data_IF_363216698406
#
_entry.id   IF_363216698406
#
_cell.length_a   1.000
_cell.length_b   1.000
_cell.length_c   1.000
_cell.angle_alpha   90.00
_cell.angle_beta   90.00
_cell.angle_gamma   90.00
#
_symmetry.space_group_name_H-M   'P 1'
#
loop_
_entity.id
_entity.type
_entity.pdbx_description
1 polymer ?
#
# COMPACT_ATOMS: atom_id res chain seq x y z
N UNK A 1 -3.81 -2.13 -3.45
CA UNK A 1 -3.88 -0.89 -4.52
C UNK A 1 -2.52 -0.63 -4.70
N UNK A 2 -1.92 -0.50 -5.67
CA UNK A 2 -0.66 0.70 -5.83
C UNK A 2 -0.29 1.78 -5.80
N UNK A 3 0.35 2.01 -4.44
CA UNK A 3 0.83 3.72 -4.73
C UNK A 3 1.25 4.12 -6.15
N UNK A 4 0.44 5.01 -6.67
CA UNK A 4 0.49 5.29 -8.32
C UNK A 4 1.80 6.61 -8.53
N UNK A 5 1.26 7.80 -7.41
CA UNK A 5 1.95 8.91 -7.24
C UNK A 5 3.14 8.89 -6.21
N UNK A 6 4.14 9.70 -6.83
CA UNK A 6 5.52 10.03 -6.02
C UNK A 6 5.82 11.08 -5.46
N UNK A 7 5.21 12.03 -6.02
CA UNK A 7 5.07 14.02 -5.57
C UNK A 7 3.70 14.37 -4.79
N UNK A 8 3.49 14.37 -3.52
CA UNK A 8 2.64 14.88 -2.70
C UNK A 8 3.24 16.58 -2.29
N UNK A 9 3.95 16.92 -2.66
CA UNK A 9 4.51 18.20 -2.19
C UNK A 9 4.76 19.40 -3.06
N UNK A 10 4.27 18.99 -4.84
CA UNK A 10 4.22 20.11 -5.86
C UNK A 10 2.96 20.73 -5.57
N UNK A 11 2.88 21.54 -6.10
CA UNK A 11 1.10 22.60 -6.22
C UNK A 11 0.53 21.84 -7.51
N UNK A 12 1.34 21.23 -8.60
CA UNK A 12 0.46 20.54 -9.51
C UNK A 12 1.22 19.21 -10.06
N UNK A 13 0.47 18.69 -10.76
CA UNK A 13 1.72 17.53 -11.17
C UNK A 13 1.60 17.55 -12.65
N UNK A 14 2.42 16.93 -12.97
CA UNK A 14 2.93 16.47 -14.71
C UNK A 14 2.88 15.10 -14.80
N UNK A 15 1.77 14.54 -15.66
CA UNK A 15 2.01 12.98 -15.74
C UNK A 15 2.51 12.83 -17.33
N UNK A 16 3.72 14.23 -17.96
CA UNK A 16 4.44 13.76 -18.39
C UNK A 16 5.95 13.15 -18.25
N UNK A 17 5.79 13.92 -16.90
CA UNK A 17 7.24 13.39 -16.10
C UNK A 17 7.29 11.95 -15.29
N UNK A 18 7.92 11.37 -15.80
CA UNK A 18 8.39 9.91 -14.89
C UNK A 18 8.69 10.27 -13.46
N UNK A 19 9.22 11.23 -12.71
CA UNK A 19 9.53 11.38 -11.46
C UNK A 19 7.92 11.37 -10.50
N UNK A 20 7.09 12.09 -11.45
CA UNK A 20 5.54 11.97 -10.29
C UNK A 20 4.86 10.48 -9.99
N UNK A 21 5.45 9.64 -10.79
CA UNK A 21 5.04 8.61 -10.45
C UNK A 21 6.13 7.30 -9.88
N UNK A 22 5.41 6.46 -8.62
CA UNK A 22 6.07 5.51 -8.72
C UNK A 22 6.84 4.29 -9.62
N UNK A 23 7.81 4.09 -9.01
CA UNK A 23 8.45 3.15 -9.91
C UNK A 23 7.57 1.51 -9.27
N UNK A 24 6.60 0.96 -10.20
CA UNK A 24 5.78 -0.03 -9.96
C UNK A 24 6.09 -1.06 -10.08
N UNK A 25 7.62 -1.25 -10.85
CA UNK A 25 8.86 -2.57 -10.61
C UNK A 25 8.87 -2.87 -9.42
N UNK A 26 9.07 -1.97 -8.50
CA UNK A 26 9.61 -2.29 -6.61
C UNK A 26 8.60 -2.40 -5.90
N UNK A 27 8.75 -3.05 -4.69
CA UNK A 27 8.24 -3.13 -3.32
C UNK A 27 8.25 -1.78 -3.02
N UNK A 28 7.23 -1.63 -2.17
CA UNK A 28 7.14 -0.65 -1.03
C UNK A 28 8.93 -0.37 -0.27
N UNK A 29 9.16 -1.26 0.55
CA UNK A 29 10.56 -0.75 1.67
C UNK A 29 11.58 -0.67 0.30
N UNK A 30 11.49 -0.96 -0.64
CA UNK A 30 12.45 -0.40 -2.01
C UNK A 30 12.14 0.78 -2.63
N UNK A 31 11.05 1.48 -2.77
CA UNK A 31 10.79 2.40 -3.15
C UNK A 31 11.63 3.84 -3.46
N UNK A 32 12.26 4.14 -1.86
CA UNK A 32 13.31 4.61 -1.73
C UNK A 32 14.74 3.81 -2.20
N UNK A 33 15.76 3.98 -3.09
CA UNK A 33 17.14 3.36 -3.58
C UNK A 33 17.72 3.51 -2.53
N UNK A 34 17.75 4.11 -1.36
CA UNK A 34 18.58 4.05 -0.37
C UNK A 34 18.28 2.98 0.97
N UNK A 35 17.08 2.09 0.83
CA UNK A 35 16.87 1.31 1.09
C UNK A 35 17.47 -0.23 0.92
N UNK A 36 17.76 0.07 -0.46
CA UNK A 36 18.12 -1.38 -1.04
C UNK A 36 18.67 -2.23 -0.68
N UNK A 37 20.21 -1.40 0.00
CA UNK A 37 21.55 -2.14 0.85
C UNK A 37 20.99 -2.65 1.86
N UNK A 38 20.19 -1.88 2.95
CA UNK A 38 19.50 -2.50 4.14
C UNK A 38 18.40 -3.34 4.38
N UNK A 39 18.00 -3.42 2.96
CA UNK A 39 16.76 -4.58 2.93
C UNK A 39 17.59 -6.04 2.02
N UNK A 40 18.52 -6.03 2.00
CA UNK A 40 18.83 -7.07 1.39
C UNK A 40 19.83 -7.41 2.36
N UNK A 41 21.02 -6.74 2.97
CA UNK A 41 21.95 -7.06 4.31
C UNK A 41 20.80 -7.37 5.06
N UNK A 42 20.01 -7.18 5.67
CA UNK A 42 18.44 -7.68 6.57
C UNK A 42 18.15 -8.88 6.37
N UNK A 43 17.89 -9.13 4.95
CA UNK A 43 17.63 -10.64 4.78
C UNK A 43 18.32 -11.81 4.40
N UNK A 44 19.76 -11.10 4.48
CA UNK A 44 20.85 -12.20 4.29
C UNK A 44 21.38 -12.66 5.13
N UNK A 45 21.80 -12.03 6.37
CA UNK A 45 22.28 -11.86 7.83
C UNK A 45 21.07 -12.34 8.56
N UNK A 46 19.92 -12.49 7.92
CA UNK A 46 18.56 -12.97 8.97
C UNK A 46 19.59 -14.67 8.94
N UNK A 47 19.22 -14.78 10.25
CA UNK A 47 19.27 -16.26 11.14
C UNK A 47 18.72 -16.78 12.15
N UNK A 48 17.85 -17.60 12.15
CA UNK A 48 17.09 -18.29 12.75
C UNK A 48 17.44 -19.33 13.66
N UNK A 49 17.53 -19.69 15.15
CA UNK A 49 18.20 -20.42 15.55
C UNK A 49 17.72 -21.81 16.10
N UNK A 50 16.60 -21.60 15.65
CA UNK A 50 15.89 -23.05 15.31
C UNK A 50 16.13 -23.58 14.78
N UNK A 51 15.67 -23.11 13.06
CA UNK A 51 15.52 -22.97 11.36
C UNK A 51 14.55 -23.32 11.05
N UNK A 52 13.16 -22.88 11.95
CA UNK A 52 11.50 -22.87 11.56
C UNK A 52 11.52 -21.79 10.60
N UNK A 53 12.12 -20.41 10.90
CA UNK A 53 11.73 -19.10 9.99
C UNK A 53 12.86 -19.32 8.94
N UNK A 54 12.12 -18.94 7.72
CA UNK A 54 12.63 -18.87 6.55
C UNK A 54 13.13 -17.28 6.67
N UNK A 55 14.22 -17.26 5.89
CA UNK A 55 14.76 -15.84 5.39
C UNK A 55 13.35 -14.82 4.80
N UNK A 56 13.61 -13.64 5.64
CA UNK A 56 12.45 -12.33 4.48
C UNK A 56 12.95 -11.30 4.67
N UNK A 57 12.59 -10.11 3.74
CA UNK A 57 13.17 -9.01 3.70
C UNK A 57 12.34 -8.06 4.70
N UNK A 58 10.63 -8.59 4.60
CA UNK A 58 9.79 -7.96 5.19
C UNK A 58 8.92 -8.40 6.17
N UNK A 59 9.27 -7.88 7.80
CA UNK A 59 8.01 -8.70 8.67
C UNK A 59 6.66 -8.53 8.69
N UNK A 60 6.20 -7.17 7.92
CA UNK A 60 5.04 -6.42 8.01
C UNK A 60 4.55 -6.53 6.36
N UNK A 61 3.00 -7.04 6.55
CA UNK A 61 3.02 -6.90 4.83
C UNK A 61 2.26 -6.07 4.55
N UNK A 62 2.28 -5.57 3.29
CA UNK A 62 1.64 -4.53 2.43
C UNK A 62 -0.03 -4.20 2.93
N UNK A 63 -0.76 -5.30 3.17
CA UNK A 63 -2.09 -5.22 3.39
C UNK A 63 -2.42 -6.27 4.31
N UNK A 64 -3.03 -5.60 5.47
CA UNK A 64 -3.87 -6.15 6.63
C UNK A 64 -5.44 -5.06 6.73
N UNK A 65 -6.05 -6.33 7.71
CA UNK A 65 -7.19 -5.90 8.80
C UNK A 65 -7.06 -4.28 9.28
N UNK A 66 -6.02 -4.09 9.75
CA UNK A 66 -5.22 -3.43 10.93
C UNK A 66 -4.73 -2.10 9.93
N UNK A 67 -3.81 -2.57 8.84
CA UNK A 67 -4.07 -1.64 7.62
C UNK A 67 -5.44 -0.89 7.09
N UNK A 68 -6.38 -1.17 6.49
CA UNK A 68 -7.43 -0.94 6.24
C UNK A 68 -8.14 -0.26 7.41
N UNK A 69 -8.41 -0.61 8.54
CA UNK A 69 -8.98 0.28 9.77
C UNK A 69 -8.18 1.81 9.90
N UNK A 70 -6.88 1.21 9.62
CA UNK A 70 -5.82 2.94 9.70
C UNK A 70 -6.50 3.57 9.00
N UNK A 71 -6.58 3.48 7.42
CA UNK A 71 -6.80 4.49 6.60
C UNK A 71 -8.18 4.66 6.89
N UNK A 72 -9.28 3.88 6.99
CA UNK A 72 -11.07 4.23 6.88
C UNK A 72 -11.29 4.64 8.32
N UNK A 73 -10.54 4.94 9.32
CA UNK A 73 -10.79 5.33 10.57
C UNK A 73 -12.04 6.08 10.90
N UNK A 74 -11.92 6.97 9.44
CA UNK A 74 -12.97 7.81 9.67
C UNK A 74 -14.02 7.73 9.39
N UNK A 75 -14.61 6.06 9.07
CA UNK A 75 -15.63 5.86 8.07
C UNK A 75 -15.97 4.69 9.07
N UNK A 76 -17.60 4.69 9.47
CA UNK A 76 -18.16 3.62 9.90
C UNK A 76 -18.15 2.07 8.46
N UNK A 77 -17.75 0.68 8.72
CA UNK A 77 -18.00 0.52 10.30
C UNK A 77 -16.50 0.48 10.71
N UNK A 78 -15.40 0.78 10.18
CA UNK A 78 -14.20 0.77 10.30
C UNK A 78 -13.47 1.48 11.51
N UNK A 79 -14.27 2.69 11.94
CA UNK A 79 -14.04 3.28 13.08
C UNK A 79 -14.18 2.44 14.27
N UNK A 80 -15.34 1.81 14.39
CA UNK A 80 -15.95 1.12 15.29
C UNK A 80 -14.83 -0.14 15.64
N UNK A 81 -14.87 -0.83 14.31
CA UNK A 81 -13.44 -2.12 14.73
C UNK A 81 -12.04 -1.20 14.96
N UNK A 82 -11.57 -0.06 14.48
CA UNK A 82 -10.57 0.22 14.69
C UNK A 82 -10.78 0.60 16.77
N UNK A 83 -12.23 1.14 17.57
CA UNK A 83 -11.97 1.43 18.70
C UNK A 83 -11.95 0.09 19.55
N UNK A 84 -12.22 -0.85 18.89
CA UNK A 84 -12.10 -2.21 19.33
C UNK A 84 -10.95 -2.72 19.08
N UNK A 85 -10.25 -3.17 18.12
CA UNK A 85 -8.81 -3.10 18.24
C UNK A 85 -8.06 -2.31 18.69
N UNK A 86 -7.91 -1.41 19.20
CA UNK A 86 -7.59 -0.37 20.23
C UNK A 86 -7.67 -0.47 21.27
N UNK A 87 -9.12 -1.66 21.95
CA UNK A 87 -9.18 -1.47 23.15
C UNK A 87 -9.72 -0.42 23.52
N UNK A 88 -11.51 -0.19 23.18
CA UNK A 88 -12.43 1.02 23.29
C UNK A 88 -12.27 2.34 23.44
N UNK A 89 -10.80 2.58 22.09
CA UNK A 89 -10.28 4.06 22.19
C UNK A 89 -10.12 4.18 20.94
N UNK A 90 -9.58 5.40 20.44
CA UNK A 90 -8.82 5.64 19.01
C UNK A 90 -7.24 5.70 19.32
N UNK A 91 -6.19 5.28 18.43
CA UNK A 91 -5.03 5.23 18.85
C UNK A 91 -4.15 6.47 19.29
N UNK A 92 -3.40 6.27 19.23
CA UNK A 92 -2.76 7.96 19.68
C UNK A 92 -2.70 8.73 18.37
N UNK A 93 -2.85 10.24 18.28
CA UNK A 93 -2.85 11.31 16.94
C UNK A 93 -1.65 10.71 16.41
N UNK A 94 -0.28 10.54 16.54
CA UNK A 94 0.67 10.71 16.21
C UNK A 94 0.68 9.47 14.99
N UNK A 95 -0.37 8.52 15.48
CA UNK A 95 0.11 7.02 14.77
C UNK A 95 -1.14 7.15 13.84
N UNK A 96 -2.21 7.63 14.13
CA UNK A 96 -3.28 8.08 13.26
C UNK A 96 -3.21 8.74 11.76
N UNK A 97 -3.62 7.60 10.72
CA UNK A 97 -3.56 8.45 9.61
C UNK A 97 -4.15 9.85 9.44
N UNK A 98 -3.20 10.90 9.14
CA UNK A 98 -4.01 12.01 9.11
C UNK A 98 -3.54 13.26 8.06
N UNK A 99 -2.51 12.57 7.16
CA UNK A 99 -1.79 12.85 6.54
C UNK A 99 -1.35 12.85 4.64
N UNK A 100 -1.91 12.30 3.67
CA UNK A 100 -1.76 11.84 2.83
C UNK A 100 0.06 12.29 2.37
N UNK A 101 0.70 13.13 2.34
CA UNK A 101 2.10 13.71 2.07
C UNK A 101 2.70 13.13 3.30
N UNK A 102 2.38 13.09 4.72
CA UNK A 102 3.20 12.09 5.80
C UNK A 102 3.42 11.18 5.74
N UNK A 103 2.33 10.36 5.32
CA UNK A 103 2.19 8.79 4.81
C UNK A 103 3.26 8.61 3.50
N UNK A 104 3.16 9.06 2.60
CA UNK A 104 4.61 9.08 1.54
C UNK A 104 5.49 9.04 2.74
N UNK A 105 5.31 10.08 3.30
CA UNK A 105 7.07 10.10 3.14
C UNK A 105 7.43 9.59 4.59
N UNK A 106 6.91 8.65 5.63
CA UNK A 106 6.92 7.98 6.37
C UNK A 106 7.21 6.44 5.55
N UNK A 107 6.74 6.24 4.67
CA UNK A 107 7.51 5.10 3.80
C UNK A 107 8.34 5.09 2.83
N UNK A 108 8.77 6.73 2.45
CA UNK A 108 9.99 7.05 1.68
C UNK A 108 11.45 6.73 2.88
N UNK A 109 10.65 7.13 4.24
CA UNK A 109 12.02 7.46 4.82
C UNK A 109 12.57 5.67 5.92
N UNK A 110 11.20 4.80 5.79
CA UNK A 110 11.74 3.68 6.42
C UNK A 110 11.55 2.53 5.55
N UNK A 111 12.13 1.12 5.49
CA UNK A 111 11.83 0.32 4.56
C UNK A 111 10.55 -0.38 5.51
N UNK A 112 10.63 -0.33 6.48
CA UNK A 112 9.83 -1.30 7.18
C UNK A 112 8.47 -0.73 7.31
N UNK A 113 7.93 0.40 7.13
CA UNK A 113 6.25 0.92 6.30
C UNK A 113 6.20 0.59 5.04
N UNK A 114 5.35 -1.15 4.57
CA UNK A 114 5.45 -1.39 2.96
C UNK A 114 4.17 -1.64 2.71
N UNK A 115 3.31 -0.60 3.24
CA UNK A 115 2.09 -0.96 2.95
C UNK A 115 1.45 0.26 1.92
N UNK A 116 0.96 -0.97 1.39
CA UNK A 116 0.28 -0.66 -0.03
C UNK A 116 -1.48 0.02 -0.15
N UNK A 117 -1.66 0.49 -1.37
CA UNK A 117 -3.13 1.41 -0.85
C UNK A 117 -4.11 0.84 -0.96
N UNK A 118 -5.23 0.52 -0.64
CA UNK A 118 -6.93 0.41 -0.65
C UNK A 118 -7.10 0.73 -2.12
N UNK A 119 -8.48 -0.01 -2.32
CA UNK A 119 -8.71 0.63 -3.55
C UNK A 119 -9.46 2.55 -3.32
N UNK A 120 -10.33 2.81 -2.19
CA UNK A 120 -11.18 3.78 -1.60
C UNK A 120 -10.11 4.97 -2.20
N UNK A 121 -8.51 4.89 -2.23
CA UNK A 121 -7.99 5.90 -2.65
C UNK A 121 -8.43 6.61 -4.09
N UNK A 122 -8.86 5.46 -4.87
CA UNK A 122 -9.05 5.93 -6.45
C UNK A 122 -11.15 6.14 -6.52
N UNK A 123 -12.31 5.86 -5.55
CA UNK A 123 -13.19 5.86 -5.91
C UNK A 123 -13.76 6.92 -4.81
N UNK A 124 -13.12 6.62 -3.28
CA UNK A 124 -14.33 7.20 -2.23
C UNK A 124 -13.21 8.50 -1.56
N UNK A 125 -14.06 9.52 -1.96
CA UNK A 125 -13.52 10.65 -0.85
C UNK A 125 -13.87 10.60 0.30
N UNK A 126 -14.57 10.36 1.08
CA UNK A 126 -15.54 10.84 2.19
C UNK A 126 -14.62 9.81 3.59
N UNK A 127 -13.30 9.02 3.26
CA UNK A 127 -12.45 8.78 4.44
C UNK A 127 -11.25 9.48 4.83
N UNK A 128 -11.33 10.56 3.83
CA UNK A 128 -10.89 11.64 4.05
C UNK A 128 -11.41 12.72 4.87
N UNK A 129 -12.73 12.91 4.97
CA UNK A 129 -13.40 13.59 5.94
C UNK A 129 -13.47 13.40 7.50
N UNK A 130 -13.61 13.94 7.88
CA UNK A 130 -13.64 13.89 9.65
C UNK A 130 -15.60 14.36 9.76
N UNK A 131 -16.74 13.66 8.68
CA UNK A 131 -17.93 13.94 8.68
C UNK A 131 -18.80 13.78 10.21
N UNK A 132 -18.12 12.57 11.02
CA UNK A 132 -18.87 12.40 12.34
C UNK A 132 -17.75 13.08 13.25
N UNK A 133 -17.73 14.56 13.16
CA UNK A 133 -16.60 14.89 14.21
C UNK A 133 -16.14 13.98 15.21
N UNK A 134 -15.46 13.22 14.98
CA UNK A 134 -14.60 12.02 15.59
C UNK A 134 -13.43 13.10 16.56
N UNK A 135 -13.20 12.77 18.01
CA UNK A 135 -12.00 13.30 18.76
C UNK A 135 -10.79 12.45 18.62
N UNK A 136 -9.87 12.72 16.74
CA UNK A 136 -8.94 11.82 17.14
C UNK A 136 -7.73 12.04 18.01
N UNK A 137 -7.37 12.76 18.79
CA UNK A 137 -6.69 13.88 19.46
C UNK A 137 -5.73 14.70 18.90
N UNK A 138 -4.70 14.99 19.52
CA UNK A 138 -3.92 16.25 19.27
C UNK A 138 -2.36 15.86 18.94
N UNK A 139 -1.95 15.86 18.05
CA UNK A 139 -0.23 15.79 17.65
C UNK A 139 0.35 16.05 18.85
N UNK A 140 1.50 15.54 19.25
CA UNK A 140 2.00 15.98 20.20
C UNK A 140 2.82 16.74 19.75
N UNK A 141 4.10 16.54 18.98
CA UNK A 141 4.67 18.02 18.79
C UNK A 141 4.51 19.65 18.17
N UNK A 142 3.19 19.58 17.47
CA UNK A 142 2.40 20.70 17.04
C UNK A 142 1.36 21.08 18.03
N UNK A 143 0.23 19.89 18.67
CA UNK A 143 -0.89 20.89 19.83
C UNK A 143 -2.12 20.06 18.23
N UNK A 144 -1.86 20.26 17.04
CA UNK A 144 -2.93 20.46 15.92
C UNK A 144 -3.48 19.08 16.44
N UNK A 145 -5.03 19.76 15.83
CA UNK A 145 -5.96 18.44 16.55
C UNK A 145 -6.14 17.86 14.57
N UNK A 146 -6.37 16.61 15.51
CA UNK A 146 -5.97 15.75 13.98
C UNK A 146 -7.84 15.71 13.53
N UNK A 147 -7.92 15.44 12.36
CA UNK A 147 -9.23 15.82 12.05
C UNK A 147 -9.67 15.47 10.12
N UNK A 148 -10.10 16.02 9.55
CA UNK A 148 -9.68 15.72 7.87
C UNK A 148 -8.24 15.63 7.95
N UNK A 149 -8.09 14.47 6.82
CA UNK A 149 -6.88 14.31 6.12
C UNK A 149 -6.46 15.50 5.76
N UNK A 150 -5.08 15.59 5.85
CA UNK A 150 -4.18 16.62 5.35
C UNK A 150 -4.02 15.79 3.76
N UNK A 151 -4.62 17.34 2.53
CA UNK A 151 -4.48 16.87 1.36
C UNK A 151 -3.14 17.18 1.09
N UNK A 152 -2.56 17.06 -0.52
CA UNK A 152 -1.36 17.54 -1.12
C UNK A 152 -1.78 18.83 -1.91
N UNK A 153 -0.76 19.68 -2.12
CA UNK A 153 -0.65 20.87 -2.48
C UNK A 153 -1.79 21.34 -3.93
N UNK A 154 -1.64 19.76 -4.81
CA UNK A 154 -2.42 19.85 -5.91
C UNK A 154 -3.85 19.41 -5.74
N UNK A 155 -4.23 19.11 -4.63
CA UNK A 155 -5.92 18.90 -4.60
C UNK A 155 -6.46 19.43 -3.36
N UNK A 156 -7.38 20.66 -4.00
CA UNK A 156 -8.25 21.39 -3.06
C UNK A 156 -9.15 20.52 -2.01
N UNK A 157 -9.78 19.27 -2.61
CA UNK A 157 -10.67 18.75 -2.06
C UNK A 157 -10.15 17.22 -1.94
N UNK A 158 -11.29 16.20 -0.95
CA UNK A 158 -11.25 14.86 -1.25
C UNK A 158 -11.39 14.64 -2.91
N UNK A 159 -12.66 14.83 -3.24
CA UNK A 159 -13.05 14.77 -4.61
C UNK A 159 -11.55 14.99 -6.16
N UNK A 160 -11.47 16.54 -5.82
CA UNK A 160 -10.05 16.64 -6.52
C UNK A 160 -9.18 15.57 -6.52
N UNK A 161 -8.73 14.89 -5.19
CA UNK A 161 -7.68 14.34 -4.78
C UNK A 161 -7.84 13.01 -5.11
N UNK A 162 -9.18 12.14 -4.85
CA UNK A 162 -9.55 11.01 -5.66
C UNK A 162 -9.51 11.21 -7.35
N UNK A 163 -10.28 12.34 -8.13
CA UNK A 163 -10.58 12.47 -9.27
C UNK A 163 -9.06 12.12 -10.07
N UNK A 164 -7.99 13.00 -9.34
CA UNK A 164 -6.29 12.73 -9.49
C UNK A 164 -5.49 11.76 -9.33
N UNK A 165 -5.93 10.93 -8.62
CA UNK A 165 -5.37 9.68 -8.29
C UNK A 165 -5.89 8.53 -9.39
N UNK A 166 -7.20 8.74 -10.05
CA UNK A 166 -7.84 7.57 -10.66
C UNK A 166 -7.47 8.33 -12.12
N UNK A 167 -7.44 9.61 -12.83
CA UNK A 167 -6.81 9.65 -13.47
C UNK A 167 -4.97 9.23 -13.77
N UNK A 168 -4.27 9.62 -12.92
CA UNK A 168 -2.56 9.10 -12.87
C UNK A 168 -3.19 7.56 -12.83
N UNK A 169 -4.12 6.73 -12.40
CA UNK A 169 -4.32 5.20 -12.66
C UNK A 169 -4.03 4.59 -14.08
N UNK A 170 -5.29 5.66 -14.53
CA UNK A 170 -5.46 5.30 -16.24
C UNK A 170 -4.82 5.99 -17.15
N UNK A 171 -3.42 6.32 -16.64
CA UNK A 171 -2.33 7.06 -17.42
C UNK A 171 -1.44 6.40 -18.02
N UNK A 172 -0.93 6.71 -19.25
CA UNK A 172 -0.51 5.85 -20.19
C UNK A 172 1.45 5.01 -19.28
N UNK A 173 1.79 6.01 -18.52
CA UNK A 173 3.10 5.47 -17.84
C UNK A 173 1.86 4.58 -16.85
N UNK A 174 1.03 4.42 -16.11
CA UNK A 174 0.62 3.25 -15.60
C UNK A 174 0.29 2.23 -16.24
N UNK A 175 -0.49 2.33 -17.39
CA UNK A 175 -1.01 1.53 -18.33
C UNK A 175 -0.09 0.54 -19.07
N UNK A 176 1.27 1.16 -19.48
CA UNK A 176 2.53 0.69 -20.00
C UNK A 176 3.22 -0.38 -18.54
N UNK A 177 3.26 -0.03 -16.79
CA UNK A 177 4.11 -0.29 -16.19
C UNK A 177 3.12 -1.34 -14.94
N UNK A 178 2.11 -1.07 -15.09
CA UNK A 178 1.30 -2.12 -14.07
C UNK A 178 1.59 -3.58 -13.71
N UNK A 179 1.61 -4.02 -15.09
CA UNK A 179 2.17 -5.13 -15.28
C UNK A 179 3.32 -5.78 -14.11
N UNK A 180 4.20 -5.20 -14.10
CA UNK A 180 5.49 -5.09 -13.45
C UNK A 180 5.36 -5.65 -11.61
N UNK A 181 3.64 -4.26 -11.17
CA UNK A 181 3.69 -4.44 -10.64
C UNK A 181 2.71 -5.82 -9.46
N UNK A 182 1.83 -5.87 -10.92
CA UNK A 182 0.99 -7.54 -10.81
C UNK A 182 2.32 -8.62 -10.43
N UNK A 183 3.29 -8.39 -11.49
CA UNK A 183 4.64 -9.57 -11.12
C UNK A 183 5.00 -9.67 -9.71
N UNK A 184 5.28 -8.31 -8.95
CA UNK A 184 5.27 -8.75 -7.41
C UNK A 184 4.02 -9.37 -6.64
N UNK A 185 2.98 -9.11 -7.02
CA UNK A 185 1.66 -9.28 -5.93
C UNK A 185 1.25 -10.53 -6.49
N UNK A 186 0.74 -10.37 -7.80
CA UNK A 186 0.43 -12.23 -8.10
C UNK A 186 1.03 -12.96 -9.02
N UNK A 187 1.82 -12.36 -9.64
CA UNK A 187 2.82 -13.05 -10.77
C UNK A 187 4.34 -13.29 -9.94
N UNK A 188 5.42 -13.78 -11.01
CA UNK A 188 6.45 -14.77 -11.04
C UNK A 188 7.22 -14.11 -10.04
N UNK A 189 7.01 -12.81 -9.39
CA UNK A 189 8.27 -12.18 -8.56
C UNK A 189 7.51 -11.74 -7.15
N UNK A 190 6.76 -13.00 -7.17
CA UNK A 190 5.46 -13.06 -5.33
C UNK A 190 6.37 -14.36 -4.97
N UNK A 191 7.08 -14.99 -5.21
CA UNK A 191 7.81 -16.60 -4.68
C UNK A 191 8.91 -16.72 -5.67
N UNK A 192 9.85 -17.59 -4.48
CA UNK A 192 11.26 -18.12 -5.13
C UNK A 192 12.63 -17.07 -5.46
N UNK A 193 13.01 -17.27 -6.15
CA UNK A 193 14.36 -16.53 -6.81
C UNK A 193 14.35 -15.32 -7.02
N UNK A 194 13.37 -15.21 -8.15
CA UNK A 194 12.68 -13.93 -8.81
C UNK A 194 11.75 -13.03 -7.63
N UNK A 195 11.60 -13.58 -6.46
CA UNK A 195 11.07 -12.95 -4.99
C UNK A 195 11.90 -12.43 -4.48
N UNK A 196 13.18 -13.05 -4.27
CA UNK A 196 14.39 -12.66 -4.04
C UNK A 196 15.18 -11.62 -4.26
N UNK A 197 15.48 -11.36 -5.67
CA UNK A 197 15.86 -10.83 -6.83
C UNK A 197 15.56 -9.40 -6.84
N UNK A 198 13.98 -9.35 -6.55
CA UNK A 198 13.18 -8.60 -6.32
C UNK A 198 12.85 -7.38 -5.20
N UNK A 199 13.88 -8.01 -3.87
CA UNK A 199 13.67 -7.87 -2.23
C UNK A 199 12.47 -7.96 -2.11
N UNK A 200 11.33 -8.66 -2.41
CA UNK A 200 9.89 -8.84 -2.58
C UNK A 200 9.67 -10.51 -1.47
N UNK A 201 10.06 -10.51 -0.21
CA UNK A 201 10.08 -11.76 0.27
C UNK A 201 9.47 -11.80 1.88
N UNK A 202 8.04 -11.82 2.04
CA UNK A 202 7.28 -11.48 3.02
C UNK A 202 7.21 -12.80 4.42
N UNK A 203 7.62 -12.38 5.70
CA UNK A 203 7.16 -13.34 6.52
C UNK A 203 6.12 -14.64 5.79
N UNK A 204 6.69 -15.99 6.62
CA UNK A 204 6.43 -17.16 5.87
C UNK A 204 5.07 -17.43 5.96
N UNK A 205 4.31 -17.18 7.15
CA UNK A 205 3.21 -17.26 7.96
C UNK A 205 1.91 -16.20 6.75
N UNK A 206 2.72 -15.70 6.32
CA UNK A 206 1.70 -14.62 4.56
C UNK A 206 1.27 -15.50 3.52
N UNK A 207 1.96 -16.39 3.63
CA UNK A 207 1.84 -17.56 2.32
C UNK A 207 0.97 -18.14 2.88
N UNK A 208 0.00 -18.49 1.48
CA UNK A 208 -0.83 -19.85 1.56
C UNK A 208 -0.07 -20.73 1.10
N UNK A 209 -0.38 -22.27 2.44
CA UNK A 209 -0.04 -23.37 2.79
C UNK A 209 1.70 -23.54 3.34
N UNK A 210 2.34 -22.20 3.86
CA UNK A 210 3.08 -22.46 4.98
C UNK A 210 3.04 -23.42 5.89
N UNK A 211 1.88 -23.41 6.67
CA UNK A 211 1.89 -24.40 7.55
C UNK A 211 0.42 -24.49 7.80
N UNK A 212 0.27 -25.85 8.13
CA UNK A 212 -0.98 -26.67 7.92
C UNK A 212 -1.47 -26.69 9.30
N UNK A 213 -2.65 -25.68 9.87
CA UNK A 213 -3.22 -25.79 10.82
C UNK A 213 -3.23 -27.07 11.87
N UNK A 214 -3.93 -27.93 10.88
CA UNK A 214 -4.49 -29.37 11.70
C UNK A 214 -3.37 -30.24 11.77
N UNK A 215 -1.95 -30.23 11.55
CA UNK A 215 -0.91 -30.76 12.26
C UNK A 215 -0.31 -30.01 13.29
N UNK A 216 -0.90 -29.12 13.79
CA UNK A 216 -0.23 -28.48 14.92
C UNK A 216 -1.15 -28.43 16.15
N UNK A 217 -0.43 -29.86 16.56
CA UNK A 217 -1.14 -30.09 18.05
C UNK A 217 -1.10 -29.31 19.07
N UNK A 218 -0.17 -28.39 19.56
CA UNK A 218 -0.24 -27.45 20.70
C UNK A 218 -1.25 -26.26 20.43
N UNK A 219 -2.38 -26.23 21.41
CA UNK A 219 -3.11 -25.26 20.94
C UNK A 219 -2.68 -23.79 21.56
N UNK A 220 -1.58 -23.92 21.91
CA UNK A 220 -0.91 -22.12 22.15
C UNK A 220 -0.35 -21.88 20.91
N UNK A 221 0.26 -22.89 20.38
CA UNK A 221 1.09 -22.56 18.92
C UNK A 221 0.18 -22.49 17.94
N UNK A 222 -0.77 -23.26 17.87
CA UNK A 222 -2.13 -22.67 17.21
C UNK A 222 -2.97 -22.07 16.78
N UNK A 223 -2.81 -21.13 18.24
CA UNK A 223 -3.77 -20.20 18.41
C UNK A 223 -2.63 -18.93 17.88
N UNK A 224 -1.54 -19.04 18.03
CA UNK A 224 -0.41 -17.77 18.17
C UNK A 224 -0.18 -18.05 16.65
N UNK A 225 -0.31 -19.28 15.87
CA UNK A 225 -0.31 -19.30 14.19
C UNK A 225 -1.34 -18.63 13.31
N UNK A 226 -2.28 -18.79 13.95
CA UNK A 226 -3.80 -18.60 13.75
C UNK A 226 -3.72 -16.81 13.83
N UNK A 227 -4.02 -16.27 14.70
CA UNK A 227 -3.46 -15.02 14.62
C UNK A 227 -2.80 -14.32 14.15
N UNK A 228 -1.40 -14.70 14.05
CA UNK A 228 -0.56 -14.19 13.15
C UNK A 228 -1.04 -13.80 11.65
N UNK A 229 -1.32 -14.71 11.20
CA UNK A 229 -2.20 -15.47 9.77
C UNK A 229 -3.25 -14.33 9.49
N UNK A 230 -4.10 -13.90 10.56
CA UNK A 230 -5.50 -13.22 10.23
C UNK A 230 -5.34 -11.75 10.51
N UNK A 231 -4.27 -11.08 11.44
CA UNK A 231 -3.91 -9.99 11.59
C UNK A 231 -2.57 -9.18 10.87
N UNK A 232 -1.56 -10.43 10.75
CA UNK A 232 -0.34 -9.44 9.95
C UNK A 232 -0.54 -9.86 8.53
N UNK A 233 -1.58 -9.85 7.89
CA UNK A 233 -1.69 -9.80 6.39
C UNK A 233 -1.32 -10.75 5.86
N UNK A 234 -1.94 -11.14 4.77
CA UNK A 234 -1.66 -12.59 3.84
C UNK A 234 -1.62 -12.12 2.36
N UNK A 235 -0.61 -12.75 1.77
CA UNK A 235 0.00 -12.47 0.64
C UNK A 235 -1.73 -13.76 -0.47
N UNK A 236 -1.80 -12.30 -1.71
CA UNK A 236 -2.68 -13.29 -2.04
C UNK A 236 -2.73 -14.40 -2.97
N UNK A 237 -3.43 -15.32 -3.37
CA UNK A 237 -2.83 -16.51 -4.20
C UNK A 237 -1.91 -15.75 -6.19
N UNK A 238 -1.28 -16.98 -5.85
CA UNK A 238 0.19 -16.58 -7.25
C UNK A 238 -0.79 -16.57 -8.17
N UNK A 239 -1.16 -16.52 -9.05
CA UNK A 239 -2.28 -15.98 -10.63
C UNK A 239 -1.37 -16.84 -12.01
N UNK A 240 -0.17 -15.81 -11.76
CA UNK A 240 1.08 -16.20 -13.21
C UNK A 240 2.75 -16.84 -12.65
N UNK A 241 2.81 -17.34 -13.43
CA UNK A 241 4.15 -18.00 -13.02
C UNK A 241 5.06 -17.77 -13.64
N UNK A 242 4.92 -16.70 -14.75
CA UNK A 242 5.52 -16.42 -15.88
C UNK A 242 5.09 -14.60 -16.03
N UNK A 243 6.20 -13.88 -16.54
CA UNK A 243 6.10 -12.36 -16.85
C UNK A 243 4.67 -11.94 -17.70
N UNK A 244 3.81 -11.22 -16.29
CA UNK A 244 2.75 -10.34 -16.75
C UNK A 244 2.73 -9.52 -18.30
N UNK A 245 2.00 -10.08 -19.14
CA UNK A 245 2.03 -9.28 -20.26
C UNK A 245 1.72 -8.05 -20.34
N UNK A 246 2.82 -6.96 -20.72
CA UNK A 246 2.43 -5.55 -21.01
C UNK A 246 1.47 -5.14 -21.44
N UNK A 247 0.65 -4.19 -21.15
CA UNK A 247 -0.84 -3.75 -21.55
C UNK A 247 -0.50 -2.68 -22.63
N UNK A 248 -0.47 -2.81 -23.96
CA UNK A 248 -0.53 -1.90 -24.82
C UNK A 248 -1.74 -1.19 -25.00
N UNK A 249 -2.04 -0.33 -24.84
CA UNK A 249 -3.22 0.46 -25.12
C UNK A 249 -3.51 0.06 -26.56
N UNK A 250 -4.72 -0.71 -27.06
CA UNK A 250 -4.85 -0.78 -28.64
C UNK A 250 -6.24 -0.15 -28.60
N UNK A 251 -5.61 1.40 -29.02
CA UNK A 251 -6.92 2.52 -29.43
C UNK A 251 -6.63 2.19 -30.47
N UNK A 252 -7.49 1.72 -31.66
CA UNK A 252 -7.46 2.11 -33.09
C UNK A 252 -7.42 3.72 -33.58
N UNK A 253 -6.17 3.78 -34.07
CA UNK A 253 -6.29 5.50 -34.55
C UNK A 253 -7.56 6.16 -34.99
N UNK A 254 -9.26 5.78 -35.14
CA UNK A 254 -10.22 6.27 -35.05
C UNK A 254 -10.72 6.78 -33.76
N UNK A 255 -10.02 6.15 -32.90
CA UNK A 255 -10.68 7.10 -31.44
C UNK A 255 -10.06 8.13 -30.89
N UNK A 256 -8.97 8.51 -31.34
CA UNK A 256 -8.36 9.94 -30.90
C UNK A 256 -9.06 10.98 -31.11
N UNK A 257 -9.14 11.31 -32.06
CA UNK A 257 -10.49 12.54 -32.43
C UNK A 257 -11.69 12.69 -31.66
N UNK A 258 -11.62 11.72 -30.85
CA UNK A 258 -13.19 11.85 -29.81
C UNK A 258 -12.32 11.94 -28.30
N UNK A 259 -11.09 12.10 -28.11
CA UNK A 259 -10.56 12.25 -26.77
C UNK A 259 -10.36 13.66 -26.94
N UNK A 260 -10.24 14.12 -28.00
CA UNK A 260 -9.62 15.88 -28.16
C UNK A 260 -10.93 16.80 -28.41
N UNK A 261 -12.14 16.00 -28.75
CA UNK A 261 -13.25 17.10 -28.55
C UNK A 261 -13.76 17.08 -27.59
N UNK A 262 -13.58 16.16 -26.13
CA UNK A 262 -14.24 16.49 -25.22
C UNK A 262 -13.04 17.53 -24.53
N UNK A 263 -11.85 17.46 -24.98
CA UNK A 263 -10.83 18.64 -24.02
C UNK A 263 -11.65 20.11 -24.33
N UNK A 264 -11.92 20.14 -25.38
CA UNK A 264 -12.14 21.63 -26.15
C UNK A 264 -13.23 22.39 -25.84
N UNK A 265 -14.74 21.07 -25.31
CA UNK A 265 -15.49 21.70 -24.46
C UNK A 265 -16.02 21.56 -23.15
N UNK A 266 -16.12 22.84 -22.36
CA UNK A 266 -15.94 23.17 -20.89
C UNK A 266 -15.24 23.15 -19.78
#
# INVERSE_FOLDING_TARGET
MPWILADYTSKQLNFDEPATFRDLSRPIGIVNPDNIATVREKYESFEDPSGAISKFHYGTHYSSAAGVMHYLVRTEPFTSLHIHLQGQRFDVADRQFNSIPMAWSLIMSSPYDNRELIPEFFHFPDFLRNDNDFDLGRLQVSGKKVDDVELPPWASTPEEFIRIHRGALESDYVSANLHKWIDLIFGYKQRGKAAENALNVYYYLTYEGAVDLDDVTDPIEHASIEGMIKNFGQTPCQLLKVSSPQMNKIFPEEHQEFALAVAHHE
#
